data_IF_453822441725
#
_entry.id   IF_453822441725
#
_cell.length_a   1.000
_cell.length_b   1.000
_cell.length_c   1.000
_cell.angle_alpha   90.00
_cell.angle_beta   90.00
_cell.angle_gamma   90.00
#
_symmetry.space_group_name_H-M   'P 1'
#
loop_
_entity.id
_entity.type
_entity.pdbx_description
1 polymer ?
#
# COMPACT_ATOMS: atom_id res chain seq x y z
N UNK A 1 -14.23 15.06 3.97
CA UNK A 1 -14.94 15.18 2.67
C UNK A 1 -13.51 14.71 1.28
N UNK A 2 -12.58 14.48 1.44
CA UNK A 2 -11.71 14.54 0.61
C UNK A 2 -11.17 12.63 0.78
N UNK A 3 -11.87 12.07 -0.37
CA UNK A 3 -11.20 10.53 -0.88
C UNK A 3 -12.09 10.50 -1.79
N UNK A 4 -11.33 9.54 -2.62
CA UNK A 4 -11.13 8.90 -4.05
C UNK A 4 -12.49 9.14 -5.34
N UNK A 5 -11.78 9.69 -6.15
CA UNK A 5 -12.50 9.80 -7.50
C UNK A 5 -12.21 8.33 -8.17
N UNK A 6 -12.93 7.55 -8.34
CA UNK A 6 -12.82 6.60 -9.11
C UNK A 6 -13.59 7.13 -10.60
N UNK A 7 -12.43 6.87 -11.68
CA UNK A 7 -13.00 6.44 -13.09
C UNK A 7 -14.32 5.61 -13.03
N UNK A 8 -14.37 4.71 -12.51
CA UNK A 8 -15.62 3.61 -12.70
C UNK A 8 -16.78 3.88 -10.94
N UNK A 9 -17.37 3.44 -11.66
CA UNK A 9 -18.98 2.97 -10.87
C UNK A 9 -18.57 2.15 -10.24
N UNK A 10 -19.15 1.84 -8.61
CA UNK A 10 -18.95 1.13 -7.36
C UNK A 10 -20.59 1.04 -6.97
N UNK A 11 -20.73 0.07 -6.87
CA UNK A 11 -22.22 -0.60 -5.74
C UNK A 11 -21.62 0.31 -4.19
N UNK A 12 -20.36 0.30 -3.60
CA UNK A 12 -20.13 0.27 -2.70
C UNK A 12 -20.39 2.04 -1.86
N UNK A 13 -21.46 1.68 -1.08
CA UNK A 13 -21.66 3.24 -0.68
C UNK A 13 -21.21 4.58 -0.62
N UNK A 14 -20.04 4.16 0.05
CA UNK A 14 -19.05 5.19 0.60
C UNK A 14 -18.09 5.83 -1.08
N UNK A 15 -18.29 4.90 -2.08
CA UNK A 15 -17.75 5.22 -3.33
C UNK A 15 -18.97 6.07 -4.21
N UNK A 16 -20.08 5.30 -4.04
CA UNK A 16 -21.29 6.05 -4.67
C UNK A 16 -21.53 7.40 -4.42
N UNK A 17 -21.20 7.96 -3.07
CA UNK A 17 -21.60 9.46 -2.87
C UNK A 17 -19.97 9.90 -3.57
N UNK A 18 -19.46 9.45 -4.02
CA UNK A 18 -18.02 10.52 -4.66
C UNK A 18 -18.47 10.99 -5.83
N UNK A 19 -17.81 11.92 -6.15
CA UNK A 19 -18.16 12.48 -7.64
C UNK A 19 -17.29 11.34 -8.70
N UNK A 20 -17.58 11.01 -9.87
CA UNK A 20 -16.55 10.13 -10.48
C UNK A 20 -15.63 11.27 -11.17
N UNK A 21 -14.32 10.68 -11.58
CA UNK A 21 -13.28 11.76 -12.06
C UNK A 21 -13.76 11.58 -13.79
N UNK A 22 -13.55 12.82 -14.02
CA UNK A 22 -14.12 13.25 -15.71
C UNK A 22 -12.61 12.47 -16.24
N UNK A 23 -12.83 11.21 -17.55
CA UNK A 23 -11.76 10.71 -17.96
C UNK A 23 -10.53 11.78 -18.45
N UNK A 24 -9.11 11.96 -18.62
CA UNK A 24 -8.34 12.18 -18.83
C UNK A 24 -8.46 13.55 -20.05
N UNK A 25 -9.97 13.51 -20.39
CA UNK A 25 -9.93 13.90 -22.16
C UNK A 25 -10.10 15.31 -21.80
N UNK A 26 -10.49 16.57 -21.13
CA UNK A 26 -10.34 17.43 -21.26
C UNK A 26 -9.00 18.38 -21.11
N UNK A 27 -8.96 19.30 -22.05
CA UNK A 27 -7.20 19.56 -21.66
C UNK A 27 -6.83 20.55 -20.40
N UNK A 28 -7.71 20.48 -19.72
CA UNK A 28 -7.21 20.99 -18.49
C UNK A 28 -6.61 19.89 -17.31
N UNK A 29 -6.70 18.60 -17.25
CA UNK A 29 -6.60 17.52 -16.55
C UNK A 29 -5.89 16.24 -17.35
N UNK A 30 -4.56 16.54 -17.78
CA UNK A 30 -4.18 15.30 -17.85
C UNK A 30 -2.68 15.00 -17.22
N UNK A 31 -2.48 13.31 -17.27
CA UNK A 31 -1.24 12.77 -16.44
C UNK A 31 0.10 13.76 -16.78
N UNK A 32 0.83 14.26 -15.79
CA UNK A 32 2.13 14.84 -15.65
C UNK A 32 3.36 13.63 -16.20
N UNK A 33 3.20 12.30 -16.04
CA UNK A 33 4.06 11.64 -15.80
C UNK A 33 3.62 10.04 -16.70
N UNK A 34 4.07 9.45 -17.26
CA UNK A 34 4.23 8.50 -17.99
C UNK A 34 3.71 7.22 -17.17
N UNK A 35 4.15 7.05 -16.10
CA UNK A 35 3.77 5.98 -14.91
C UNK A 35 2.27 6.23 -14.04
N UNK A 36 1.79 7.36 -14.40
CA UNK A 36 0.35 7.61 -13.62
C UNK A 36 -0.39 6.83 -14.36
N UNK A 37 -0.35 6.13 -15.48
CA UNK A 37 -1.35 5.97 -16.83
C UNK A 37 -0.94 4.01 -16.92
N UNK A 38 0.34 4.01 -16.31
CA UNK A 38 1.17 3.06 -16.90
C UNK A 38 0.66 1.80 -15.92
N UNK A 39 0.81 0.28 -16.31
CA UNK A 39 0.51 -0.72 -15.10
C UNK A 39 1.28 -1.57 -15.51
N UNK A 40 2.18 -2.08 -14.23
CA UNK A 40 3.34 -3.18 -14.06
C UNK A 40 2.89 -3.86 -13.21
N UNK A 41 2.03 -4.79 -13.66
CA UNK A 41 1.68 -5.99 -12.48
C UNK A 41 2.74 -7.19 -12.63
N UNK A 42 3.09 -7.69 -11.45
CA UNK A 42 3.91 -8.80 -10.88
C UNK A 42 3.22 -10.08 -10.65
N UNK A 43 2.20 -10.55 -11.07
CA UNK A 43 1.67 -11.77 -11.02
C UNK A 43 1.76 -12.65 -10.82
N UNK A 44 3.32 -12.89 -11.87
CA UNK A 44 3.75 -14.17 -11.56
C UNK A 44 4.11 -14.44 -10.46
N UNK A 45 4.97 -13.36 -10.13
CA UNK A 45 5.63 -13.74 -8.77
C UNK A 45 4.94 -13.65 -7.60
N UNK A 46 3.79 -12.93 -7.71
CA UNK A 46 2.52 -12.94 -6.62
C UNK A 46 1.43 -14.48 -6.74
N UNK A 47 1.63 -15.12 -7.50
CA UNK A 47 0.79 -16.16 -7.46
C UNK A 47 2.23 -17.63 -7.45
N UNK A 48 2.78 -17.57 -7.76
CA UNK A 48 4.31 -17.99 -6.69
C UNK A 48 4.40 -18.81 -5.37
N UNK A 49 3.90 -17.56 -4.72
CA UNK A 49 3.66 -17.36 -3.31
C UNK A 49 2.88 -18.70 -3.51
N UNK A 50 3.45 -20.02 -3.01
CA UNK A 50 2.32 -21.13 -2.30
C UNK A 50 2.31 -20.74 -0.63
N UNK A 51 1.26 -20.00 -0.71
CA UNK A 51 0.50 -20.36 0.54
C UNK A 51 0.20 -21.16 1.48
N UNK A 52 -0.44 -22.86 0.95
CA UNK A 52 -0.95 -23.56 1.25
C UNK A 52 0.31 -24.43 1.79
N UNK A 53 1.52 -24.57 0.88
CA UNK A 53 2.27 -25.28 1.83
C UNK A 53 2.77 -24.46 2.92
N UNK A 54 3.20 -23.50 2.90
CA UNK A 54 3.25 -22.14 3.95
C UNK A 54 2.28 -22.40 5.33
N UNK A 55 1.20 -22.95 5.22
CA UNK A 55 0.37 -23.13 6.29
C UNK A 55 0.78 -24.47 6.93
N UNK A 56 0.97 -25.35 6.07
CA UNK A 56 1.03 -26.95 6.82
C UNK A 56 2.54 -27.32 7.43
N UNK A 57 3.20 -25.90 7.46
CA UNK A 57 4.43 -26.80 8.71
C UNK A 57 4.18 -26.54 9.76
N UNK A 58 4.28 -27.85 10.10
CA UNK A 58 4.14 -28.01 11.40
C UNK A 58 5.05 -27.56 12.77
N UNK A 59 5.89 -26.91 12.83
CA UNK A 59 6.68 -26.29 13.17
C UNK A 59 6.70 -24.63 13.87
N UNK A 60 5.84 -23.60 12.53
CA UNK A 60 5.49 -22.55 12.45
C UNK A 60 5.18 -21.98 11.68
N UNK A 61 4.12 -21.50 11.58
CA UNK A 61 3.34 -21.19 10.08
C UNK A 61 3.91 -20.11 10.44
N UNK A 62 4.81 -20.12 8.51
CA UNK A 62 5.14 -18.80 7.81
C UNK A 62 3.95 -17.86 7.59
N UNK A 63 3.16 -18.45 7.28
CA UNK A 63 2.00 -17.80 7.34
C UNK A 63 1.72 -17.38 8.63
N UNK A 64 1.00 -15.60 8.62
CA UNK A 64 0.23 -15.11 10.08
C UNK A 64 -0.97 -13.81 9.59
N UNK A 65 -2.03 -14.11 9.64
CA UNK A 65 -3.03 -13.19 9.44
C UNK A 65 -2.97 -12.25 10.68
N UNK A 66 -2.30 -10.58 10.47
CA UNK A 66 -2.65 -9.83 11.72
C UNK A 66 -2.80 -8.62 10.92
N UNK A 67 -3.39 -8.53 9.87
CA UNK A 67 -4.11 -7.52 9.92
C UNK A 67 -5.58 -7.28 9.35
N UNK A 68 -6.89 -7.32 10.09
CA UNK A 68 -8.04 -7.96 9.84
C UNK A 68 -8.90 -6.73 10.44
N UNK A 69 -8.91 -5.60 10.84
CA UNK A 69 -9.63 -4.48 10.96
C UNK A 69 -9.47 -3.71 9.73
N UNK A 70 -8.94 -3.76 8.30
CA UNK A 70 -9.27 -3.03 7.61
C UNK A 70 -10.78 -3.71 6.92
N UNK A 71 -11.08 -2.90 6.00
CA UNK A 71 -12.59 -3.05 5.76
C UNK A 71 -12.94 -4.25 4.78
N UNK A 72 -11.44 -3.57 3.71
CA UNK A 72 -11.67 -4.62 2.35
C UNK A 72 -10.32 -5.75 2.07
N UNK A 73 -9.65 -5.42 2.68
CA UNK A 73 -8.38 -6.61 2.66
C UNK A 73 -7.52 -7.15 3.98
N UNK A 74 -7.81 -8.28 3.64
CA UNK A 74 -6.18 -9.27 5.33
C UNK A 74 -5.11 -8.22 4.78
N UNK A 75 -4.61 -8.32 5.80
CA UNK A 75 -3.23 -8.10 5.83
C UNK A 75 -2.27 -9.29 6.57
N UNK A 76 -1.96 -10.43 5.37
CA UNK A 76 -1.20 -11.09 6.24
C UNK A 76 0.84 -11.19 6.30
N UNK A 77 1.57 -11.60 7.60
CA UNK A 77 2.61 -11.76 7.47
C UNK A 77 3.54 -12.80 6.75
N UNK A 78 4.21 -13.16 5.80
CA UNK A 78 4.87 -14.12 5.35
C UNK A 78 6.23 -13.92 5.78
N UNK A 79 6.89 -15.34 5.90
CA UNK A 79 8.36 -15.30 6.35
C UNK A 79 8.84 -16.59 5.47
N UNK A 80 9.38 -16.04 4.17
CA UNK A 80 10.20 -16.46 3.38
C UNK A 80 11.23 -17.30 4.19
N UNK A 81 11.28 -18.51 3.83
CA UNK A 81 12.10 -19.92 3.89
C UNK A 81 13.36 -19.39 3.18
N UNK A 82 13.45 -18.94 1.80
CA UNK A 82 14.38 -19.16 0.81
C UNK A 82 16.05 -19.64 1.12
N UNK A 83 15.26 -21.27 1.37
CA UNK A 83 16.25 -22.09 1.74
C UNK A 83 17.33 -21.76 2.69
N UNK A 84 17.25 -21.07 3.88
CA UNK A 84 18.14 -20.30 4.79
C UNK A 84 17.08 -21.26 6.19
N UNK A 85 18.44 -22.21 6.54
CA UNK A 85 17.60 -22.58 7.76
C UNK A 85 17.49 -22.26 9.17
N UNK A 86 18.01 -20.97 9.22
CA UNK A 86 17.80 -19.88 10.79
C UNK A 86 16.63 -18.87 10.40
N UNK A 87 16.28 -18.98 11.70
CA UNK A 87 14.85 -17.93 11.97
C UNK A 87 15.03 -16.93 11.80
N UNK A 88 16.62 -16.08 11.83
CA UNK A 88 16.85 -14.68 11.93
C UNK A 88 17.17 -14.53 10.42
N UNK A 89 17.54 -15.32 9.57
CA UNK A 89 17.93 -14.99 8.42
C UNK A 89 16.69 -14.90 7.30
N UNK A 90 15.07 -15.01 7.95
CA UNK A 90 14.42 -15.28 7.05
C UNK A 90 13.80 -13.43 6.71
N UNK A 91 13.51 -13.89 5.33
CA UNK A 91 12.84 -12.37 4.94
C UNK A 91 11.42 -12.53 5.52
N UNK A 92 11.10 -11.61 5.74
CA UNK A 92 9.47 -11.19 6.42
C UNK A 92 8.72 -10.13 5.43
N UNK A 93 7.63 -10.28 4.31
CA UNK A 93 6.82 -9.68 3.83
C UNK A 93 5.57 -9.49 4.04
N UNK A 94 5.13 -8.45 3.70
CA UNK A 94 3.54 -8.69 4.07
C UNK A 94 2.63 -8.35 3.07
N UNK A 95 2.05 -9.74 3.05
CA UNK A 95 0.42 -9.90 1.46
C UNK A 95 -0.44 -9.29 1.78
N UNK A 96 -1.36 -8.54 1.23
CA UNK A 96 -2.51 -8.00 1.32
C UNK A 96 -3.29 -8.66 0.61
N UNK A 97 -4.75 -8.80 0.95
CA UNK A 97 -5.51 -9.52 -0.31
C UNK A 97 -6.96 -9.12 -0.46
N UNK A 98 -7.31 -9.24 -1.16
CA UNK A 98 -9.44 -8.95 -0.77
C UNK A 98 -9.91 -9.68 -0.17
N UNK A 99 -10.54 -9.52 1.40
CA UNK A 99 -11.50 -10.21 1.72
C UNK A 99 -12.68 -11.48 0.66
N UNK A 100 -12.70 -12.32 1.35
CA UNK A 100 -13.66 -13.26 1.23
C UNK A 100 -15.24 -12.85 0.48
N UNK A 101 -15.33 -11.83 1.46
CA UNK A 101 -16.96 -11.43 1.67
C UNK A 101 -17.09 -10.22 0.48
N UNK A 102 -16.09 -9.33 0.05
CA UNK A 102 -15.85 -8.51 -1.21
C UNK A 102 -15.81 -9.37 -2.25
N UNK A 103 -16.46 -8.23 -3.25
CA UNK A 103 -16.42 -9.05 -4.81
C UNK A 103 -15.47 -7.87 -5.69
N UNK A 104 -14.86 -8.54 -6.59
CA UNK A 104 -14.20 -7.23 -6.69
C UNK A 104 -14.70 -6.66 -7.57
N UNK A 105 -14.07 -4.91 -7.46
CA UNK A 105 -14.89 -4.07 -8.09
C UNK A 105 -13.72 -2.96 -8.58
N UNK A 106 -13.91 -2.70 -10.08
CA UNK A 106 -13.00 -1.66 -10.88
C UNK A 106 -12.78 -0.42 -10.14
N UNK A 107 -13.33 0.05 -9.37
CA UNK A 107 -13.54 1.63 -9.16
C UNK A 107 -12.38 1.05 -7.55
N UNK A 108 -12.32 -0.27 -6.82
CA UNK A 108 -11.08 -0.35 -5.79
C UNK A 108 -9.61 -0.54 -6.67
N UNK A 109 -10.12 -1.58 -7.60
CA UNK A 109 -8.87 -2.22 -8.02
C UNK A 109 -8.08 -0.55 -9.12
N UNK A 110 -8.46 0.58 -9.21
CA UNK A 110 -8.13 1.44 -9.69
C UNK A 110 -7.31 2.13 -8.29
N UNK A 111 -7.36 2.01 -7.44
CA UNK A 111 -7.09 2.59 -6.13
C UNK A 111 -6.08 1.79 -6.09
N UNK A 112 -5.69 0.29 -6.13
CA UNK A 112 -4.70 -0.14 -5.56
C UNK A 112 -3.69 -0.03 -6.97
N UNK A 113 -3.85 -0.45 -7.86
CA UNK A 113 -3.31 0.34 -8.69
C UNK A 113 -2.71 1.68 -8.87
N UNK A 114 -3.35 2.39 -8.69
CA UNK A 114 -2.21 3.57 -8.49
C UNK A 114 -1.46 4.17 -6.99
N UNK A 115 -1.97 3.19 -6.12
CA UNK A 115 -1.42 2.86 -4.91
C UNK A 115 0.01 1.88 -5.70
N UNK A 116 0.05 1.19 -6.09
CA UNK A 116 1.22 0.59 -6.51
C UNK A 116 2.02 1.05 -7.46
N UNK A 117 1.78 2.09 -8.71
CA UNK A 117 2.06 2.54 -9.66
C UNK A 117 3.16 4.01 -8.60
N UNK A 118 2.95 4.17 -7.77
CA UNK A 118 3.02 5.63 -6.85
C UNK A 118 4.04 4.93 -5.79
N UNK A 119 4.08 3.66 -5.29
CA UNK A 119 4.89 2.92 -4.20
C UNK A 119 6.23 2.44 -5.26
N UNK A 120 6.10 2.08 -6.55
CA UNK A 120 7.70 1.95 -7.10
C UNK A 120 8.14 2.65 -7.23
N UNK A 121 7.71 4.02 -7.57
CA UNK A 121 8.62 5.32 -7.83
C UNK A 121 9.16 5.77 -6.75
N UNK A 122 8.18 5.62 -5.25
CA UNK A 122 8.87 5.72 -4.37
C UNK A 122 10.10 4.81 -3.44
N UNK A 123 10.31 3.85 -4.00
CA UNK A 123 11.24 2.55 -3.09
C UNK A 123 12.62 2.89 -2.90
N UNK A 124 13.23 4.30 -3.29
CA UNK A 124 14.19 5.08 -2.82
C UNK A 124 13.85 5.86 -1.43
N UNK A 125 12.63 6.48 -1.02
CA UNK A 125 12.32 7.00 0.09
C UNK A 125 12.29 6.29 1.31
N UNK A 126 13.27 6.49 2.11
CA UNK A 126 13.12 5.96 4.04
C UNK A 126 11.97 6.32 4.21
N UNK A 127 10.60 6.62 3.91
CA UNK A 127 9.96 7.49 4.78
C UNK A 127 8.37 6.27 4.13
N UNK A 128 8.62 5.70 2.89
CA UNK A 128 7.62 5.06 2.11
C UNK A 128 8.06 3.23 2.37
N UNK A 129 6.85 2.53 2.85
CA UNK A 129 7.19 1.51 2.41
C UNK A 129 7.27 0.69 1.18
N UNK A 130 8.02 0.10 1.05
CA UNK A 130 8.64 -0.19 -0.72
C UNK A 130 7.51 -1.78 -1.10
N UNK A 131 7.20 -1.41 -2.45
CA UNK A 131 6.18 -2.19 -2.59
C UNK A 131 7.48 -3.64 -3.65
N UNK A 132 6.69 -4.69 -3.35
CA UNK A 132 7.40 -5.93 -4.30
C UNK A 132 6.87 -6.94 -5.32
N UNK A 133 5.22 -6.22 -5.11
CA UNK A 133 5.10 -6.89 -6.04
C UNK A 133 2.99 -6.21 -6.28
N UNK A 134 2.43 -6.36 -7.35
CA UNK A 134 1.09 -5.66 -7.00
C UNK A 134 0.62 -6.53 -8.50
N UNK A 135 -0.85 -7.25 -7.80
CA UNK A 135 -1.56 -7.87 -8.73
C UNK A 135 -3.01 -7.79 -8.67
N UNK A 136 -3.95 -7.41 -9.47
CA UNK A 136 -5.93 -6.98 -9.16
C UNK A 136 -5.67 -6.35 -7.75
N UNK A 137 -6.54 -7.23 -6.49
CA UNK A 137 -6.24 -6.33 -5.61
C UNK A 137 -5.33 -6.37 -4.31
N UNK A 138 -4.49 -7.68 -4.76
CA UNK A 138 -3.64 -8.08 -4.05
C UNK A 138 -2.17 -7.14 -4.27
N UNK A 139 -0.88 -7.27 -3.06
CA UNK A 139 -0.11 -6.39 -3.22
C UNK A 139 0.83 -7.25 -2.12
N UNK A 140 2.16 -7.04 -2.27
CA UNK A 140 3.41 -7.62 -1.45
C UNK A 140 4.18 -6.46 -1.19
N UNK A 141 4.33 -5.94 -0.14
CA UNK A 141 5.06 -5.07 0.51
C UNK A 141 6.35 -5.79 1.87
N UNK A 142 6.86 -4.80 1.82
CA UNK A 142 8.14 -4.66 2.81
C UNK A 142 7.27 -5.04 4.60
N UNK A 143 7.78 -5.89 5.30
CA UNK A 143 7.39 -5.29 6.55
C UNK A 143 7.65 -4.35 7.72
N UNK A 144 6.87 -3.92 7.94
CA UNK A 144 7.19 -2.63 8.76
C UNK A 144 6.65 -2.83 10.36
N UNK A 145 7.86 -3.68 10.88
CA UNK A 145 7.52 -4.24 12.41
C UNK A 145 7.51 -3.49 13.84
N UNK A 146 7.68 -1.96 13.32
CA UNK A 146 6.73 -0.58 14.23
C UNK A 146 5.98 -0.82 14.49
N UNK A 147 5.75 0.12 15.78
CA UNK A 147 4.72 0.56 16.06
C UNK A 147 4.01 1.59 15.21
N UNK A 148 2.45 1.20 14.87
CA UNK A 148 1.34 2.04 14.56
C UNK A 148 1.75 4.17 14.64
N UNK A 149 1.79 4.62 13.81
CA UNK A 149 1.62 5.77 13.86
C UNK A 149 1.15 6.74 14.84
N UNK A 150 -0.45 6.14 14.72
CA UNK A 150 -0.98 6.74 15.78
C UNK A 150 -0.84 6.73 17.48
N UNK A 151 -0.32 5.17 17.58
CA UNK A 151 -0.18 4.76 18.77
C UNK A 151 1.28 5.18 19.36
N UNK A 152 2.15 5.09 18.25
CA UNK A 152 3.42 6.09 18.56
C UNK A 152 3.19 7.40 19.26
N UNK A 153 2.45 8.02 18.35
CA UNK A 153 1.91 9.68 18.89
C UNK A 153 1.38 9.39 20.00
N UNK A 154 0.35 8.71 20.30
CA UNK A 154 -0.80 8.68 21.43
C UNK A 154 1.05 8.61 22.79
N UNK A 155 1.69 7.98 22.79
CA UNK A 155 2.49 7.23 24.09
C UNK A 155 3.51 8.83 23.81
N UNK A 156 3.53 8.92 22.63
CA UNK A 156 4.47 10.91 22.90
C UNK A 156 3.76 11.94 22.88
N UNK A 157 2.64 12.15 23.56
CA UNK A 157 2.01 13.59 23.83
C UNK A 157 2.41 13.95 24.53
N UNK A 158 3.18 13.58 25.83
CA UNK A 158 3.99 14.30 26.76
C UNK A 158 4.81 14.46 26.82
N UNK A 159 5.64 14.29 25.33
CA UNK A 159 7.37 14.54 25.11
C UNK A 159 7.45 15.25 23.46
N UNK A 160 7.50 16.87 23.96
CA UNK A 160 7.58 17.47 22.74
C UNK A 160 8.37 17.41 21.88
N UNK A 161 9.60 17.15 22.19
CA UNK A 161 10.85 16.90 21.43
C UNK A 161 10.64 15.40 20.41
N UNK A 162 9.66 14.50 21.37
CA UNK A 162 9.23 12.93 20.37
C UNK A 162 8.61 13.35 19.16
N UNK A 163 7.10 14.19 19.73
CA UNK A 163 6.45 14.53 18.51
C UNK A 163 6.84 15.57 17.21
N UNK A 164 7.99 16.38 17.89
CA UNK A 164 8.83 16.97 16.39
C UNK A 164 9.55 16.00 15.62
N UNK A 165 9.91 15.06 16.42
CA UNK A 165 10.50 14.25 15.45
C UNK A 165 9.24 12.96 14.66
N UNK A 166 8.10 13.03 14.98
CA UNK A 166 7.04 12.24 14.56
C UNK A 166 6.76 13.32 13.64
N UNK A 167 6.27 14.44 13.86
CA UNK A 167 5.93 15.65 13.03
C UNK A 167 7.05 15.75 11.54
N UNK A 168 8.32 15.68 11.44
CA UNK A 168 9.33 15.83 10.81
C UNK A 168 8.91 14.87 9.85
N UNK A 169 9.23 13.39 10.68
CA UNK A 169 9.32 12.29 9.98
C UNK A 169 8.07 11.98 8.99
N UNK A 170 6.81 12.35 9.06
CA UNK A 170 5.86 12.67 7.99
C UNK A 170 5.92 13.53 7.36
N UNK A 171 6.44 14.90 7.64
CA UNK A 171 6.37 15.75 6.53
C UNK A 171 7.31 15.53 5.52
N UNK A 172 8.58 14.60 6.06
CA UNK A 172 9.25 13.86 4.80
C UNK A 172 8.55 12.74 3.98
N UNK A 173 7.96 12.12 4.18
CA UNK A 173 7.33 11.02 3.67
C UNK A 173 6.27 11.91 2.92
N UNK A 174 5.52 12.69 3.25
CA UNK A 174 4.76 13.86 2.50
C UNK A 174 5.38 14.33 1.38
N UNK A 175 6.63 15.11 1.54
CA UNK A 175 7.44 15.59 0.36
C UNK A 175 8.06 14.95 -0.15
N UNK A 176 8.41 13.54 -0.05
CA UNK A 176 8.55 12.53 -0.97
C UNK A 176 7.43 12.06 -2.13
N UNK A 177 6.28 12.16 -1.07
CA UNK A 177 5.12 11.82 -1.81
C UNK A 177 4.75 12.89 -3.08
N UNK A 178 4.82 13.83 -2.51
CA UNK A 178 4.63 14.91 -3.85
C UNK A 178 5.78 15.11 -4.71
N UNK A 179 7.19 14.88 -4.27
CA UNK A 179 7.95 15.18 -5.00
C UNK A 179 8.54 13.79 -6.26
N UNK A 180 7.81 12.96 -6.02
CA UNK A 180 8.27 11.89 -6.81
C UNK A 180 9.57 11.56 -8.23
N UNK A 181 8.64 13.13 -8.92
CA UNK A 181 9.59 12.97 -10.05
C UNK A 181 10.89 14.23 -10.25
N UNK A 182 10.80 15.18 -8.70
CA UNK A 182 11.33 16.54 -8.58
C UNK A 182 11.49 17.28 -9.29
N UNK A 183 10.63 17.52 -10.10
CA UNK A 183 10.24 18.92 -10.97
C UNK A 183 10.05 20.22 -10.27
N UNK A 184 9.52 19.99 -9.31
CA UNK A 184 8.80 21.39 -8.22
C UNK A 184 7.24 21.14 -8.44
N UNK A 185 6.82 20.24 -9.16
CA UNK A 185 5.57 20.13 -8.80
C UNK A 185 4.86 18.85 -8.29
N UNK A 186 3.66 18.99 -7.60
CA UNK A 186 3.33 17.59 -7.04
C UNK A 186 2.79 16.68 -7.88
N UNK A 187 3.43 15.88 -8.03
CA UNK A 187 2.61 14.65 -9.08
C UNK A 187 2.00 13.78 -8.43
N UNK A 188 1.94 13.45 -7.16
CA UNK A 188 1.01 12.73 -6.56
C UNK A 188 0.35 13.22 -5.44
N UNK A 189 -0.68 12.98 -4.82
CA UNK A 189 -1.13 13.00 -3.55
C UNK A 189 -1.94 12.53 -2.64
N UNK A 190 -1.60 12.48 -1.22
CA UNK A 190 -2.11 11.35 -0.40
C UNK A 190 -3.48 11.99 0.24
N UNK A 191 -4.56 11.58 -0.53
CA UNK A 191 -5.29 12.17 0.64
C UNK A 191 -6.25 12.19 1.27
N UNK A 192 -5.78 11.09 2.32
CA UNK A 192 -5.75 11.08 3.87
C UNK A 192 -4.69 10.25 4.45
N UNK A 193 -4.02 11.35 5.34
CA UNK A 193 -2.96 11.26 6.06
C UNK A 193 -3.27 11.03 7.89
#
# INVERSE_FOLDING_TARGET
>A
NTQFYSVYPSDDERLSKMEIREPHVSDECVPMQEWQTTLRSSCNGMHELDLVRMEDSDQHSSLQLFGKNGYWRNAWRVDLLGGKNNLKDRETIVLKTLKYNHNFEDAHFEHDRVDAAAMEQLTASPHVINIFGFCGHSVITEYAGGMRLGTLADKSKKKPLKLLEIARDIASGLADVHGIDGDGNATFVHLDI
#
